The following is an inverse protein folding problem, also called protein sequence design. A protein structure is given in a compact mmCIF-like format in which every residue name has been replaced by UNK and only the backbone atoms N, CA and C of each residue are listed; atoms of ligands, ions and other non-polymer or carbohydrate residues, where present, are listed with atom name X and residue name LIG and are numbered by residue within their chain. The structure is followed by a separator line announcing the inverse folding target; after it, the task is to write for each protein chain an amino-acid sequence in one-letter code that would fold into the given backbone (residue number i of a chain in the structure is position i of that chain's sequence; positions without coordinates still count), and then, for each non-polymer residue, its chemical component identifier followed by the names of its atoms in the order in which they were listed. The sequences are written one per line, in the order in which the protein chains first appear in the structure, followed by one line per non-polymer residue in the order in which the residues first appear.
data_IF_184175374741
#
_entry.id   IF_184175374741
#
_cell.length_a   1.000
_cell.length_b   1.000
_cell.length_c   1.000
_cell.angle_alpha   90.00
_cell.angle_beta   90.00
_cell.angle_gamma   90.00
#
_symmetry.space_group_name_H-M   'P 1'
#
loop_
_entity.id
_entity.type
_entity.pdbx_description
1 polymer ?
#
# COMPACT_ATOMS: atom_id res chain seq x y z
N UNK A 1 162.13 50.88 -54.47
CA UNK A 1 161.50 49.98 -53.65
C UNK A 1 160.00 50.61 -52.98
N UNK A 2 160.50 52.11 -52.51
CA UNK A 2 159.52 52.52 -51.52
C UNK A 2 157.98 52.40 -52.29
N UNK A 3 157.57 53.56 -53.42
CA UNK A 3 156.63 53.65 -54.24
C UNK A 3 155.49 52.21 -54.51
N UNK A 4 156.30 50.68 -54.22
CA UNK A 4 155.50 50.03 -53.86
C UNK A 4 154.73 49.83 -52.98
N UNK A 5 155.87 49.67 -52.21
CA UNK A 5 154.73 49.46 -50.04
C UNK A 5 153.79 50.54 -49.82
N UNK A 6 153.67 51.97 -50.39
CA UNK A 6 153.26 52.39 -50.40
C UNK A 6 151.82 52.50 -51.00
N UNK A 7 151.67 51.96 -52.53
CA UNK A 7 150.84 51.46 -53.14
C UNK A 7 149.97 50.24 -52.40
N UNK A 8 150.64 49.40 -51.88
CA UNK A 8 149.58 48.29 -51.19
C UNK A 8 149.32 48.69 -50.11
N UNK A 9 149.86 49.40 -49.75
CA UNK A 9 149.86 50.09 -48.05
C UNK A 9 147.71 51.09 -48.25
N UNK A 10 148.36 51.54 -49.80
CA UNK A 10 146.77 52.45 -50.16
C UNK A 10 145.58 51.61 -50.54
N UNK A 11 146.22 50.53 -51.17
CA UNK A 11 145.07 49.27 -51.83
C UNK A 11 144.44 48.94 -50.20
N UNK A 12 145.21 48.06 -49.00
CA UNK A 12 144.96 47.98 -48.09
C UNK A 12 144.05 48.64 -47.33
N UNK A 13 144.60 49.86 -47.15
CA UNK A 13 143.79 51.52 -46.41
C UNK A 13 142.05 50.97 -47.17
N UNK A 14 141.81 51.39 -48.29
CA UNK A 14 140.91 51.68 -49.13
C UNK A 14 140.48 49.84 -49.05
N UNK A 15 140.32 48.76 -49.37
CA UNK A 15 140.21 47.22 -48.95
C UNK A 15 139.10 47.74 -47.26
N UNK A 16 140.35 48.04 -46.41
CA UNK A 16 139.66 48.21 -45.23
C UNK A 16 138.58 49.18 -44.97
N UNK A 17 139.02 50.28 -45.74
CA UNK A 17 137.72 51.27 -45.44
C UNK A 17 135.98 50.89 -46.50
N UNK A 18 136.48 50.12 -47.48
CA UNK A 18 135.26 49.20 -47.97
C UNK A 18 134.58 48.32 -46.97
N UNK A 19 135.51 47.38 -46.30
CA UNK A 19 134.57 46.37 -45.14
C UNK A 19 134.56 47.48 -43.96
N UNK A 20 134.45 48.27 -43.60
CA UNK A 20 134.25 49.17 -42.75
C UNK A 20 132.18 49.56 -42.86
N UNK A 21 132.76 50.34 -44.48
CA UNK A 21 131.71 51.03 -44.67
C UNK A 21 129.79 50.21 -44.54
N UNK A 22 131.01 48.35 -45.37
CA UNK A 22 129.71 47.54 -45.52
C UNK A 22 129.24 47.05 -43.97
N UNK A 23 130.56 46.39 -43.30
CA UNK A 23 129.93 46.44 -41.46
C UNK A 23 129.25 47.26 -40.78
N UNK A 24 129.08 48.71 -41.41
CA UNK A 24 128.64 50.02 -40.81
C UNK A 24 127.39 49.94 -40.77
N UNK A 25 126.70 49.62 -42.53
CA UNK A 25 126.03 49.54 -43.17
C UNK A 25 124.92 48.18 -42.35
N UNK A 26 125.54 46.95 -42.16
CA UNK A 26 125.21 45.64 -41.66
C UNK A 26 124.77 45.67 -40.57
N UNK A 27 125.27 46.72 -39.57
CA UNK A 27 125.06 46.81 -38.17
C UNK A 27 123.87 48.18 -38.26
N UNK A 28 123.66 48.58 -38.80
CA UNK A 28 122.38 49.30 -39.62
C UNK A 28 121.17 49.12 -39.83
N UNK A 29 121.37 48.46 -40.48
CA UNK A 29 120.05 46.98 -41.09
C UNK A 29 119.69 46.57 -39.75
N UNK A 30 120.80 45.76 -39.33
CA UNK A 30 120.22 44.91 -37.88
C UNK A 30 119.82 45.53 -36.66
N UNK A 31 120.04 46.61 -36.88
CA UNK A 31 119.53 47.66 -35.59
C UNK A 31 118.19 47.95 -36.02
N UNK A 32 117.94 48.46 -37.59
CA UNK A 32 116.00 48.68 -37.65
C UNK A 32 115.33 47.43 -37.72
N UNK A 33 116.26 46.21 -38.34
CA UNK A 33 115.27 44.87 -37.92
C UNK A 33 115.03 44.95 -36.75
N UNK A 34 116.02 45.06 -35.60
CA UNK A 34 115.93 44.39 -34.08
C UNK A 34 114.63 45.67 -33.37
N UNK A 35 114.88 46.93 -34.16
CA UNK A 35 113.58 47.80 -33.63
C UNK A 35 112.27 47.45 -33.71
N UNK A 36 112.33 46.61 -35.32
CA UNK A 36 111.25 46.27 -35.87
C UNK A 36 110.45 45.24 -35.23
N UNK A 37 111.55 44.19 -34.84
CA UNK A 37 110.93 42.97 -34.07
C UNK A 37 110.61 43.14 -32.76
N UNK A 38 111.06 44.39 -32.01
CA UNK A 38 111.09 44.53 -30.53
C UNK A 38 109.27 45.01 -30.90
N UNK A 39 108.92 45.91 -31.63
CA UNK A 39 107.80 46.75 -31.84
C UNK A 39 106.44 45.33 -32.24
N UNK A 40 106.80 44.33 -33.09
CA UNK A 40 106.10 43.32 -33.32
C UNK A 40 106.18 42.35 -31.54
N UNK A 41 107.25 42.13 -30.86
CA UNK A 41 106.82 41.36 -30.35
C UNK A 41 106.05 41.90 -28.91
N UNK A 42 106.35 43.61 -28.95
CA UNK A 42 105.44 44.32 -27.73
C UNK A 42 104.04 44.51 -28.19
N UNK A 43 103.41 44.21 -29.19
CA UNK A 43 102.07 44.41 -29.91
C UNK A 43 101.74 42.91 -29.81
N UNK A 44 102.53 41.48 -30.14
CA UNK A 44 102.07 40.29 -29.68
C UNK A 44 101.85 40.04 -28.24
N UNK A 45 102.66 40.86 -27.24
CA UNK A 45 102.24 40.91 -25.79
C UNK A 45 100.93 41.31 -25.54
N UNK A 46 100.99 42.84 -25.76
CA UNK A 46 99.39 43.16 -25.75
C UNK A 46 98.76 42.48 -26.17
N UNK A 47 98.67 41.73 -27.61
CA UNK A 47 97.27 40.83 -27.55
C UNK A 47 97.04 39.86 -26.75
N UNK A 48 98.34 39.02 -26.71
CA UNK A 48 98.23 37.43 -25.57
C UNK A 48 97.82 38.23 -24.39
N UNK A 49 97.74 39.31 -23.71
CA UNK A 49 97.02 39.79 -22.36
C UNK A 49 95.77 40.24 -22.92
N UNK A 50 95.40 40.30 -23.81
CA UNK A 50 93.83 40.65 -23.98
C UNK A 50 93.15 39.46 -23.86
N UNK A 51 94.00 38.74 -24.78
CA UNK A 51 92.72 37.14 -25.26
C UNK A 51 93.08 36.71 -23.25
N UNK A 52 94.05 37.29 -23.06
CA UNK A 52 93.87 36.11 -21.36
C UNK A 52 93.26 36.94 -20.71
N UNK A 53 92.70 38.12 -20.37
CA UNK A 53 91.39 38.45 -19.98
C UNK A 53 90.14 38.27 -20.54
N UNK A 54 89.99 37.94 -21.81
CA UNK A 54 88.69 37.55 -22.33
C UNK A 54 88.43 35.85 -21.88
N UNK A 55 89.55 34.98 -21.84
CA UNK A 55 89.72 33.64 -21.32
C UNK A 55 89.18 33.65 -20.23
N UNK A 56 89.45 34.48 -18.99
CA UNK A 56 88.87 34.46 -18.04
C UNK A 56 87.47 35.12 -17.36
N UNK A 57 86.86 36.19 -18.30
CA UNK A 57 85.45 36.54 -18.38
C UNK A 57 85.06 35.64 -18.60
N UNK A 58 85.01 34.75 -20.13
CA UNK A 58 84.49 33.16 -20.77
C UNK A 58 84.44 32.63 -19.72
N UNK A 59 85.65 32.29 -18.58
CA UNK A 59 85.56 31.03 -17.71
C UNK A 59 84.67 31.34 -16.65
N UNK A 60 84.36 33.04 -16.08
CA UNK A 60 83.11 33.15 -15.19
C UNK A 60 81.99 32.63 -15.86
N UNK A 61 81.80 33.14 -17.09
CA UNK A 61 80.12 33.06 -17.72
C UNK A 61 79.85 31.14 -17.64
N UNK A 62 81.12 30.80 -17.96
CA UNK A 62 80.95 29.36 -18.14
C UNK A 62 80.41 28.43 -16.75
N UNK A 63 81.01 28.97 -15.70
CA UNK A 63 80.57 28.64 -14.54
C UNK A 63 79.31 28.78 -13.98
N UNK A 64 79.19 30.05 -14.19
CA UNK A 64 77.62 30.76 -13.70
C UNK A 64 76.62 29.53 -14.81
N UNK A 65 76.57 29.56 -15.95
CA UNK A 65 76.02 28.88 -17.22
C UNK A 65 75.50 27.17 -16.11
N UNK A 66 76.98 27.33 -15.69
CA UNK A 66 76.88 25.12 -15.35
C UNK A 66 75.92 25.33 -14.07
N UNK A 67 75.98 26.47 -13.46
CA UNK A 67 75.39 26.36 -12.25
C UNK A 67 73.71 26.70 -12.44
N UNK A 68 73.60 27.53 -12.88
CA UNK A 68 72.03 27.42 -13.78
C UNK A 68 71.60 26.03 -13.79
N UNK A 69 72.22 26.02 -14.84
CA UNK A 69 71.86 24.62 -15.42
C UNK A 69 71.58 23.41 -14.46
N UNK A 70 72.50 23.62 -13.21
CA UNK A 70 72.32 22.35 -12.22
C UNK A 70 70.92 22.98 -11.60
N UNK A 71 70.72 23.91 -11.52
CA UNK A 71 69.61 24.35 -10.67
C UNK A 71 67.94 24.73 -11.44
N UNK A 72 68.09 24.26 -12.87
CA UNK A 72 67.10 24.40 -13.94
C UNK A 72 66.71 22.85 -14.19
N UNK A 73 67.53 21.53 -13.45
CA UNK A 73 67.33 20.59 -13.99
C UNK A 73 67.31 19.93 -12.71
N UNK A 74 67.35 20.17 -11.58
CA UNK A 74 66.92 20.06 -10.51
C UNK A 74 65.19 20.41 -10.34
N UNK A 75 64.77 21.89 -10.77
CA UNK A 75 63.46 21.96 -10.46
C UNK A 75 62.58 21.30 -11.63
N UNK A 76 63.00 21.13 -12.66
CA UNK A 76 62.71 20.14 -13.75
C UNK A 76 62.29 18.35 -13.23
N UNK A 77 63.01 18.06 -12.37
CA UNK A 77 63.20 16.68 -11.56
C UNK A 77 62.15 17.29 -11.14
N UNK A 78 61.59 18.34 -9.79
CA UNK A 78 60.58 18.54 -8.69
C UNK A 78 59.02 18.48 -9.40
N UNK A 79 58.87 19.43 -10.81
CA UNK A 79 58.33 19.41 -11.70
C UNK A 79 57.34 17.92 -12.11
N UNK A 80 58.77 17.48 -12.45
CA UNK A 80 58.24 15.89 -13.26
C UNK A 80 57.36 15.09 -11.64
N UNK A 81 58.27 14.89 -10.50
CA UNK A 81 57.06 14.17 -9.69
C UNK A 81 55.98 14.77 -9.69
N UNK A 82 55.94 16.13 -9.14
CA UNK A 82 54.63 16.60 -8.77
C UNK A 82 53.73 16.29 -9.75
N UNK A 83 53.81 16.98 -11.30
CA UNK A 83 53.07 16.33 -12.16
C UNK A 83 52.89 14.75 -12.29
N UNK A 84 53.58 13.57 -11.63
CA UNK A 84 53.09 12.16 -11.58
C UNK A 84 52.16 12.34 -10.46
N UNK A 85 52.00 12.54 -9.28
CA UNK A 85 51.44 12.55 -8.27
C UNK A 85 50.14 13.34 -8.50
N UNK A 86 49.78 14.41 -9.09
CA UNK A 86 48.78 14.53 -9.57
C UNK A 86 47.99 13.68 -10.92
N UNK A 87 48.93 13.16 -11.93
CA UNK A 87 47.78 12.14 -12.35
C UNK A 87 47.56 11.35 -11.83
N UNK A 88 48.26 10.93 -10.65
CA UNK A 88 47.51 9.58 -10.06
C UNK A 88 46.59 10.01 -9.37
N UNK A 89 46.19 11.56 -8.74
CA UNK A 89 45.28 12.10 -8.29
C UNK A 89 43.97 11.98 -9.16
N UNK A 90 43.98 12.66 -10.29
CA UNK A 90 43.41 12.66 -11.40
C UNK A 90 42.85 11.32 -11.51
N UNK A 91 43.26 10.12 -11.74
CA UNK A 91 42.88 8.99 -11.92
C UNK A 91 42.17 8.06 -10.62
N UNK A 92 42.32 8.48 -9.64
CA UNK A 92 41.66 8.07 -8.11
C UNK A 92 40.23 8.96 -8.47
N UNK A 93 40.47 10.26 -8.74
CA UNK A 93 39.15 10.75 -8.95
C UNK A 93 37.94 10.66 -9.92
N UNK A 94 38.67 10.36 -11.15
CA UNK A 94 38.04 9.76 -12.42
C UNK A 94 37.29 8.51 -11.41
N UNK A 95 37.90 7.42 -10.82
CA UNK A 95 36.63 6.39 -10.54
C UNK A 95 36.20 6.45 -9.67
N UNK A 96 36.53 7.49 -8.59
CA UNK A 96 35.42 7.59 -7.82
C UNK A 96 34.05 8.44 -8.31
N UNK A 97 34.35 9.19 -9.71
CA UNK A 97 33.09 9.70 -10.00
C UNK A 97 32.35 8.66 -10.73
N UNK A 98 33.12 7.64 -11.29
CA UNK A 98 32.60 6.22 -12.31
C UNK A 98 31.81 5.53 -11.28
N UNK A 99 32.51 5.37 -9.92
CA UNK A 99 31.89 4.48 -8.81
C UNK A 99 30.30 5.28 -8.32
N UNK A 100 30.20 6.81 -8.47
CA UNK A 100 29.46 7.60 -7.66
C UNK A 100 28.30 7.41 -8.83
N UNK A 101 28.46 7.66 -10.06
CA UNK A 101 27.79 7.37 -11.53
C UNK A 101 26.84 6.41 -11.43
N UNK A 102 27.18 4.88 -11.59
CA UNK A 102 27.06 3.99 -10.80
C UNK A 102 25.73 3.96 -9.91
N UNK A 103 26.43 4.45 -8.84
CA UNK A 103 25.14 4.25 -7.59
C UNK A 103 23.88 5.62 -7.93
N UNK A 104 24.30 6.67 -8.61
CA UNK A 104 23.17 7.50 -8.89
C UNK A 104 22.20 6.38 -10.11
N UNK A 105 22.76 6.00 -11.09
CA UNK A 105 22.28 5.18 -12.00
C UNK A 105 20.97 3.90 -11.03
N UNK A 106 22.25 3.24 -10.30
CA UNK A 106 21.18 2.49 -9.38
C UNK A 106 19.62 2.82 -8.89
N UNK A 107 20.52 4.11 -7.98
CA UNK A 107 19.00 4.35 -7.31
C UNK A 107 17.99 5.29 -8.00
N UNK A 108 18.15 5.69 -9.22
CA UNK A 108 17.55 5.85 -10.50
C UNK A 108 16.38 4.89 -11.03
N UNK A 109 16.98 3.83 -11.27
CA UNK A 109 16.14 2.58 -11.15
C UNK A 109 15.40 1.85 -10.21
N UNK A 110 15.75 2.19 -8.98
CA UNK A 110 15.25 1.64 -7.41
C UNK A 110 13.78 2.48 -7.50
N UNK A 111 14.12 4.09 -8.05
CA UNK A 111 12.98 5.11 -8.09
C UNK A 111 11.90 4.78 -9.28
N UNK A 112 12.36 4.12 -10.36
CA UNK A 112 11.78 3.97 -11.65
C UNK A 112 11.01 2.80 -10.83
N UNK A 113 11.06 1.83 -10.33
CA UNK A 113 10.60 0.77 -9.76
C UNK A 113 9.50 0.50 -8.89
N UNK A 114 9.81 1.56 -7.63
CA UNK A 114 8.95 2.28 -7.22
C UNK A 114 7.81 2.81 -7.17
N UNK A 115 8.08 3.90 -8.38
CA UNK A 115 6.89 4.80 -8.59
C UNK A 115 5.86 3.78 -9.74
N UNK A 116 6.48 2.57 -10.50
CA UNK A 116 5.38 1.64 -10.54
C UNK A 116 4.93 1.04 -10.02
N UNK A 117 5.25 0.28 -9.23
CA UNK A 117 4.22 -0.54 -7.82
C UNK A 117 3.80 0.70 -7.26
N UNK A 118 3.56 1.97 -7.35
CA UNK A 118 2.91 2.94 -6.48
C UNK A 118 1.55 3.24 -7.28
N UNK A 119 2.02 3.16 -8.82
CA UNK A 119 0.59 3.29 -9.68
C UNK A 119 -0.31 1.85 -9.58
N UNK A 120 0.49 0.55 -9.42
CA UNK A 120 -0.59 0.12 -9.12
C UNK A 120 -1.15 -0.80 -8.14
N UNK A 121 -0.62 -0.48 -7.00
CA UNK A 121 -1.27 -0.11 -5.54
C UNK A 121 -2.55 0.67 -5.75
N UNK A 122 -2.34 1.88 -6.58
CA UNK A 122 -2.93 3.13 -6.68
C UNK A 122 -4.00 2.46 -7.48
N UNK A 123 -4.31 1.73 -8.16
CA UNK A 123 -4.86 0.63 -9.44
C UNK A 123 -6.19 -0.10 -8.13
N UNK A 124 -5.00 -0.85 -8.05
CA UNK A 124 -5.95 -1.91 -6.86
C UNK A 124 -6.51 -1.29 -5.97
N UNK A 125 -6.50 -0.05 -5.09
CA UNK A 125 -7.30 0.81 -4.16
C UNK A 125 -8.25 1.38 -4.53
N UNK A 126 -8.27 1.98 -5.93
CA UNK A 126 -9.59 1.96 -6.81
C UNK A 126 -10.45 1.29 -7.22
N UNK A 127 -9.85 0.14 -7.38
CA UNK A 127 -10.95 -1.13 -7.90
C UNK A 127 -11.69 -1.85 -6.89
N UNK A 128 -10.77 -1.94 -5.31
CA UNK A 128 -11.09 -2.45 -3.78
C UNK A 128 -12.47 -1.67 -3.33
N UNK A 129 -12.37 -0.17 -3.83
CA UNK A 129 -13.14 1.10 -3.11
C UNK A 129 -14.53 0.53 -4.23
N UNK A 130 -14.31 0.64 -5.50
CA UNK A 130 -15.63 -0.09 -6.00
C UNK A 130 -16.39 -1.38 -5.85
N UNK A 131 -15.56 -2.07 -5.59
CA UNK A 131 -15.88 -3.62 -5.09
C UNK A 131 -16.63 -3.54 -3.49
N UNK A 132 -16.49 -2.35 -2.79
CA UNK A 132 -16.87 -2.18 -1.65
C UNK A 132 -18.05 -1.40 -1.66
N UNK A 133 -18.38 -0.73 -2.51
CA UNK A 133 -19.35 -0.08 -2.94
C UNK A 133 -20.80 -0.73 -2.82
N UNK A 134 -20.50 -1.55 -4.35
CA UNK A 134 -21.26 -2.93 -4.88
C UNK A 134 -21.91 -3.33 -3.42
N UNK A 135 -20.76 -4.17 -2.76
CA UNK A 135 -20.88 -4.88 -1.52
C UNK A 135 -22.04 -4.28 -0.84
N UNK A 136 -21.94 -2.88 -0.58
CA UNK A 136 -22.65 -2.45 0.55
C UNK A 136 -24.13 -1.70 -0.44
N UNK A 137 -24.13 -1.25 -1.58
CA UNK A 137 -25.37 -1.32 -2.23
C UNK A 137 -26.24 -2.67 -2.14
N UNK A 138 -25.66 -3.59 -2.87
CA UNK A 138 -25.97 -5.11 -2.46
C UNK A 138 -26.62 -5.39 -0.97
N UNK A 139 -26.04 -4.97 0.04
CA UNK A 139 -26.37 -5.44 1.49
C UNK A 139 -27.80 -4.51 1.95
N UNK A 140 -27.87 -3.34 1.55
CA UNK A 140 -28.58 -2.37 1.62
C UNK A 140 -30.14 -2.38 0.81
N UNK A 141 -29.87 -2.94 0.04
CA UNK A 141 -31.08 -3.33 -0.87
C UNK A 141 -31.49 -5.02 -0.08
N UNK A 142 -30.51 -5.84 0.20
CA UNK A 142 -31.48 -7.12 0.70
C UNK A 142 -31.78 -6.65 1.89
N UNK A 143 -31.73 -5.91 3.04
CA UNK A 143 -31.88 -5.68 4.03
C UNK A 143 -33.35 -4.62 4.15
N UNK A 144 -33.21 -3.52 2.80
CA UNK A 144 -34.81 -3.09 2.78
C UNK A 144 -35.98 -4.09 2.06
N UNK A 145 -35.32 -4.91 1.14
CA UNK A 145 -36.37 -6.13 0.63
C UNK A 145 -36.85 -7.27 2.03
N UNK A 146 -35.23 -7.42 2.85
CA UNK A 146 -36.11 -8.81 4.09
C UNK A 146 -37.41 -7.67 4.85
N UNK A 147 -36.99 -6.33 5.21
CA UNK A 147 -37.94 -5.70 6.05
C UNK A 147 -39.05 -5.49 5.57
N UNK A 148 -39.39 -5.14 4.45
CA UNK A 148 -40.49 -4.96 3.49
C UNK A 148 -40.99 -6.21 3.64
N UNK A 149 -40.45 -7.38 3.39
CA UNK A 149 -41.38 -8.72 3.63
C UNK A 149 -41.57 -9.04 5.31
N UNK A 150 -40.85 -8.64 6.25
CA UNK A 150 -41.02 -8.64 7.78
C UNK A 150 -42.31 -7.86 7.94
N UNK A 151 -42.62 -6.76 7.30
CA UNK A 151 -43.18 -5.71 7.43
C UNK A 151 -44.59 -6.22 7.05
N UNK A 152 -44.72 -6.97 5.71
CA UNK A 152 -45.84 -7.50 5.32
C UNK A 152 -46.62 -8.57 6.12
N UNK A 153 -45.34 -9.44 6.26
CA UNK A 153 -46.04 -10.71 7.40
C UNK A 153 -46.39 -10.31 8.74
N UNK A 154 -46.28 -8.90 8.94
CA UNK A 154 -46.74 -8.54 10.55
C UNK A 154 -48.27 -8.06 10.18
N UNK A 155 -48.25 -7.63 9.61
CA UNK A 155 -49.65 -7.05 8.53
C UNK A 155 -50.69 -8.18 8.51
N UNK A 156 -50.24 -9.06 8.00
CA UNK A 156 -50.85 -10.55 7.61
C UNK A 156 -51.72 -10.96 8.40
N UNK A 157 -50.23 -11.31 9.87
CA UNK A 157 -50.61 -12.21 10.90
C UNK A 157 -51.38 -11.24 11.96
N UNK A 158 -51.50 -9.42 11.63
CA UNK A 158 -52.08 -8.77 12.25
C UNK A 158 -53.98 -8.68 11.98
N UNK A 159 -54.35 -9.48 10.58
CA UNK A 159 -55.59 -9.47 9.94
C UNK A 159 -56.16 -11.08 10.55
N UNK A 160 -55.22 -11.84 9.97
CA UNK A 160 -55.44 -13.29 10.84
C UNK A 160 -55.72 -13.27 11.86
N UNK A 161 -55.53 -12.39 13.14
CA UNK A 161 -55.61 -12.90 14.22
C UNK A 161 -56.30 -11.85 14.51
N UNK A 162 -57.33 -10.74 13.70
CA UNK A 162 -58.34 -10.08 13.95
C UNK A 162 -59.43 -10.67 13.29
N UNK A 163 -59.39 -11.13 12.26
CA UNK A 163 -60.24 -12.03 11.32
C UNK A 163 -60.62 -13.33 12.76
N UNK A 164 -59.47 -14.63 13.56
CA UNK A 164 -59.73 -14.98 14.19
C UNK A 164 -60.82 -14.95 15.72
N UNK A 165 -60.32 -13.47 15.66
CA UNK A 165 -60.87 -13.38 16.97
C UNK A 165 -62.64 -12.93 16.55
N UNK A 166 -62.46 -12.29 16.05
CA UNK A 166 -63.78 -12.05 15.14
C UNK A 166 -64.84 -12.99 15.38
N UNK A 167 -64.24 -14.51 14.69
CA UNK A 167 -64.29 -16.11 14.54
C UNK A 167 -65.23 -16.14 15.81
N UNK A 168 -64.13 -16.34 16.99
CA UNK A 168 -64.24 -16.69 17.74
C UNK A 168 -65.67 -16.01 18.52
N UNK A 169 -65.48 -14.73 18.56
CA UNK A 169 -66.86 -14.02 19.43
C UNK A 169 -67.95 -14.28 18.41
N UNK A 170 -68.23 -14.68 17.49
CA UNK A 170 -69.13 -15.06 16.69
C UNK A 170 -69.89 -16.65 16.95
N UNK A 171 -68.68 -17.46 17.12
CA UNK A 171 -68.97 -18.87 18.22
C UNK A 171 -69.11 -18.41 19.35
N UNK A 172 -68.95 -17.91 20.41
CA UNK A 172 -69.74 -17.79 21.53
C UNK A 172 -71.03 -17.49 21.62
N UNK A 173 -71.62 -16.35 20.55
CA UNK A 173 -72.87 -15.88 20.13
C UNK A 173 -73.44 -17.27 19.89
N UNK A 174 -72.72 -17.70 19.26
CA UNK A 174 -73.63 -18.77 18.37
C UNK A 174 -74.04 -20.30 19.34
N UNK A 175 -73.00 -20.35 20.38
CA UNK A 175 -72.61 -21.40 21.14
C UNK A 175 -73.68 -21.00 22.48
N UNK A 176 -74.40 -19.68 22.95
CA UNK A 176 -74.93 -18.99 23.50
C UNK A 176 -76.52 -19.30 23.32
N UNK A 177 -76.92 -19.03 22.23
CA UNK A 177 -77.95 -18.78 21.56
C UNK A 177 -78.75 -20.34 21.29
N UNK A 178 -77.59 -21.34 21.17
CA UNK A 178 -77.91 -23.03 21.13
C UNK A 178 -78.24 -23.46 22.58
N UNK A 179 -77.32 -22.51 23.65
CA UNK A 179 -77.66 -23.51 24.78
C UNK A 179 -79.40 -22.50 25.25
N UNK A 180 -79.28 -21.41 24.71
CA UNK A 180 -80.99 -20.98 25.37
C UNK A 180 -82.27 -21.80 24.67
N UNK A 181 -82.04 -21.78 23.34
CA UNK A 181 -82.83 -22.77 22.39
C UNK A 181 -83.06 -24.43 22.94
N UNK A 182 -81.89 -24.95 23.65
CA UNK A 182 -81.54 -26.39 24.40
C UNK A 182 -82.38 -26.20 25.51
N UNK A 183 -82.37 -25.03 26.65
CA UNK A 183 -82.86 -24.59 27.52
C UNK A 183 -84.25 -24.25 27.58
N UNK A 184 -85.21 -23.99 26.15
CA UNK A 184 -86.25 -23.54 26.17
C UNK A 184 -86.97 -25.16 25.69
N UNK A 185 -86.25 -26.10 24.66
CA UNK A 185 -87.10 -27.10 24.31
C UNK A 185 -87.32 -28.16 25.83
N UNK A 186 -85.91 -28.16 26.30
CA UNK A 186 -85.82 -28.85 27.56
C UNK A 186 -87.24 -28.80 28.52
N UNK A 187 -87.43 -27.20 28.90
CA UNK A 187 -88.58 -26.64 29.71
C UNK A 187 -90.23 -27.00 29.11
N UNK A 188 -89.89 -27.57 27.87
CA UNK A 188 -91.27 -27.84 26.82
C UNK A 188 -91.03 -29.22 27.10
N UNK A 189 -90.48 -30.20 26.91
CA UNK A 189 -90.11 -31.55 26.87
C UNK A 189 -90.89 -32.03 28.40
N UNK A 190 -90.00 -30.94 29.24
CA UNK A 190 -90.88 -31.34 30.67
C UNK A 190 -92.26 -30.83 30.75
N UNK A 191 -92.75 -29.98 30.02
CA UNK A 191 -94.11 -29.88 30.25
C UNK A 191 -95.00 -30.71 29.35
N UNK A 192 -94.59 -31.48 28.50
CA UNK A 192 -95.08 -32.25 27.20
C UNK A 192 -95.07 -33.64 28.27
N UNK A 193 -93.87 -33.93 28.93
CA UNK A 193 -94.07 -35.19 29.72
C UNK A 193 -95.24 -35.03 30.96
N UNK A 194 -95.19 -33.62 31.94
CA UNK A 194 -96.39 -33.77 32.48
C UNK A 194 -97.51 -33.93 32.07
N UNK A 195 -97.97 -33.17 30.96
CA UNK A 195 -99.32 -33.48 30.09
C UNK A 195 -99.19 -34.70 29.87
N UNK A 196 -98.55 -35.61 29.42
CA UNK A 196 -98.45 -37.08 28.97
C UNK A 196 -98.81 -37.85 30.64
N UNK A 197 -98.13 -38.36 31.85
CA UNK A 197 -98.24 -38.23 32.88
C UNK A 197 -99.91 -37.79 33.12
N UNK A 198 -100.27 -36.71 33.02
CA UNK A 198 -102.01 -36.55 33.59
C UNK A 198 -103.19 -37.15 32.64
N UNK A 199 -102.57 -37.39 31.15
CA UNK A 199 -103.33 -37.67 30.01
C UNK A 199 -103.67 -39.26 30.88
N UNK A 200 -102.19 -40.23 31.03
CA UNK A 200 -102.35 -41.27 31.25
C UNK A 200 -103.14 -41.42 32.50
N UNK A 201 -102.70 -40.73 33.58
CA UNK A 201 -104.40 -40.49 34.72
C UNK A 201 -105.17 -40.88 34.57
N UNK A 202 -105.59 -39.23 34.10
CA UNK A 202 -107.44 -39.68 33.21
C UNK A 202 -107.71 -40.81 32.65
N UNK A 203 -106.92 -41.04 31.84
CA UNK A 203 -107.02 -42.61 30.66
C UNK A 203 -107.36 -43.75 31.81
N UNK A 204 -106.64 -43.85 32.95
CA UNK A 204 -106.38 -44.17 33.91
C UNK A 204 -107.85 -44.80 35.05
N UNK A 205 -108.63 -43.24 35.61
CA UNK A 205 -110.06 -43.38 35.94
C UNK A 205 -110.81 -43.89 34.84
N UNK A 206 -110.81 -43.04 33.49
CA UNK A 206 -111.87 -43.19 32.84
C UNK A 206 -112.26 -44.78 32.17
N UNK A 207 -111.23 -45.51 32.44
CA UNK A 207 -111.14 -47.00 32.21
C UNK A 207 -111.81 -47.55 33.23
N UNK A 208 -111.29 -47.00 34.64
CA UNK A 208 -111.79 -47.84 35.74
C UNK A 208 -113.55 -47.84 36.09
N UNK A 209 -114.33 -46.80 35.69
CA UNK A 209 -115.48 -46.89 35.87
C UNK A 209 -116.45 -47.86 34.91
N UNK A 210 -116.09 -47.93 33.33
CA UNK A 210 -117.23 -48.87 32.89
C UNK A 210 -116.39 -50.36 33.12
N UNK A 211 -115.18 -50.49 33.33
CA UNK A 211 -114.67 -51.88 34.29
C UNK A 211 -115.42 -52.49 35.30
N UNK A 212 -115.55 -51.26 36.28
CA UNK A 212 -116.53 -51.39 37.65
C UNK A 212 -118.09 -51.81 37.25
N UNK A 213 -118.47 -51.07 36.25
CA UNK A 213 -119.56 -51.17 35.93
C UNK A 213 -119.98 -52.67 35.19
N UNK A 214 -119.47 -53.44 34.29
CA UNK A 214 -119.24 -54.68 33.95
C UNK A 214 -119.03 -55.59 35.02
N UNK A 215 -117.96 -55.53 36.01
CA UNK A 215 -118.13 -56.24 36.92
C UNK A 215 -119.46 -56.14 37.38
N UNK A 216 -119.86 -54.71 38.26
CA UNK A 216 -121.22 -55.21 39.00
C UNK A 216 -122.84 -55.72 38.11
N UNK A 217 -122.49 -55.77 36.83
CA UNK A 217 -123.47 -56.33 36.27
C UNK A 217 -123.17 -58.45 36.26
N UNK A 218 -122.09 -58.20 36.23
CA UNK A 218 -121.43 -59.33 36.34
C UNK A 218 -122.13 -60.14 37.96
N UNK A 219 -121.90 -59.81 38.51
CA UNK A 219 -122.30 -60.05 40.07
C UNK A 219 -124.18 -59.57 40.30
N UNK A 220 -124.52 -58.34 39.62
CA UNK A 220 -125.86 -58.20 39.62
C UNK A 220 -126.58 -60.01 38.67
N UNK A 221 -125.81 -60.32 37.54
CA UNK A 221 -126.79 -61.13 36.73
C UNK A 221 -126.52 -62.31 37.40
N UNK A 222 -125.41 -62.77 38.61
CA UNK A 222 -125.43 -63.85 39.78
C UNK A 222 -126.46 -63.98 40.72
N UNK A 223 -126.36 -62.77 41.26
CA UNK A 223 -126.61 -62.69 42.62
C UNK A 223 -128.02 -61.82 42.86
N UNK A 224 -128.61 -60.67 41.98
CA UNK A 224 -129.97 -59.85 41.66
C UNK A 224 -129.15 -58.48 42.40
N UNK A 225 -128.79 -58.78 43.76
CA UNK A 225 -128.15 -57.65 44.60
C UNK A 225 -126.58 -57.69 44.42
N UNK A 226 -126.14 -56.17 44.94
CA UNK A 226 -125.10 -56.06 45.50
C UNK A 226 -124.65 -55.59 46.64
N UNK A 227 -124.01 -56.04 47.65
CA UNK A 227 -123.72 -55.60 49.09
C UNK A 227 -122.69 -54.72 48.97
N UNK A 228 -123.00 -53.40 49.94
CA UNK A 228 -121.97 -52.02 50.03
C UNK A 228 -120.33 -52.98 50.12
N UNK A 229 -120.11 -53.77 50.95
CA UNK A 229 -118.82 -54.40 51.05
C UNK A 229 -118.92 -54.91 49.94
N UNK A 230 -119.16 -55.52 48.87
CA UNK A 230 -118.65 -56.16 47.67
C UNK A 230 -118.02 -55.16 46.49
N UNK A 231 -119.09 -54.09 46.55
CA UNK A 231 -119.11 -53.01 45.43
C UNK A 231 -117.54 -51.90 46.24
N UNK A 232 -117.67 -52.19 47.58
CA UNK A 232 -116.10 -51.37 48.16
C UNK A 232 -115.12 -52.64 47.79
N UNK A 233 -115.20 -53.93 47.80
CA UNK A 233 -113.78 -54.99 47.39
C UNK A 233 -113.96 -53.86 45.93
N UNK A 234 -114.47 -54.41 44.83
CA UNK A 234 -114.57 -53.96 43.86
C UNK A 234 -113.97 -52.75 43.40
N UNK A 235 -114.19 -51.51 44.38
CA UNK A 235 -113.33 -50.20 43.60
C UNK A 235 -111.96 -50.23 44.37
N UNK A 236 -111.87 -51.01 45.11
CA UNK A 236 -110.19 -51.60 45.61
C UNK A 236 -109.85 -51.81 44.91
N UNK A 237 -110.09 -53.06 44.12
CA UNK A 237 -109.39 -54.38 43.30
C UNK A 237 -109.06 -53.71 41.93
N UNK A 238 -110.28 -52.50 41.82
CA UNK A 238 -110.00 -51.65 40.37
C UNK A 238 -108.85 -50.62 40.18
N UNK A 239 -108.49 -50.28 41.26
CA UNK A 239 -107.74 -49.19 41.68
C UNK A 239 -108.45 -47.86 42.07
N UNK A 240 -109.65 -47.66 42.35
CA UNK A 240 -110.45 -46.87 41.53
C UNK A 240 -110.60 -45.79 43.28
N UNK A 241 -110.83 -44.33 43.04
CA UNK A 241 -110.07 -43.79 44.36
C UNK A 241 -111.74 -42.82 44.46
N UNK A 242 -111.87 -43.02 45.90
CA UNK A 242 -113.44 -42.47 46.47
C UNK A 242 -113.17 -41.05 46.18
N UNK A 243 -114.21 -41.02 45.12
CA UNK A 243 -114.38 -39.14 45.22
C UNK A 243 -115.37 -39.03 45.93
N UNK A 244 -114.33 -38.01 47.13
CA UNK A 244 -114.90 -37.39 48.10
C UNK A 244 -115.72 -36.25 48.04
N UNK A 245 -116.81 -36.01 47.72
CA UNK A 245 -117.64 -34.94 47.36
C UNK A 245 -117.83 -33.58 48.79
N UNK A 246 -116.58 -32.88 48.26
CA UNK A 246 -116.85 -31.33 48.87
C UNK A 246 -116.76 -30.48 47.47
#
# INVERSE_FOLDING_TARGET
MAGKYLLDLRTSINNLEKQLAIKTKDIENTSTELKSTKEKLSQTENRLQGQIEDLSSTKKDLERVKKEKIDSESEIKKLKKTKSELEKKISDLEAKVSELENKINESLLKAETIEKRKLEIEKERVEIGKEKEDLRTKLENRINSVKDEMQQRINEIESLKNELKTTVSDKYVEIESLKDERDAQAKEIATLKQGVESLEENISEAKGAPQLMEEIRKLLIHKGFLSDREFEDLQQKLGIKKIHHI
#
